data_IF_902974836061
#
_entry.id   IF_902974836061
#
_cell.length_a   1.000
_cell.length_b   1.000
_cell.length_c   1.000
_cell.angle_alpha   90.00
_cell.angle_beta   90.00
_cell.angle_gamma   90.00
#
_symmetry.space_group_name_H-M   'P 1'
#
loop_
_entity.id
_entity.type
_entity.pdbx_description
1 polymer ?
#
# COMPACT_ATOMS: atom_id res chain seq x y z
N UNK A 1 -12.38 6.69 -13.85
CA UNK A 1 -11.17 6.43 -14.05
C UNK A 1 -9.95 7.23 -13.69
N UNK A 2 -9.28 6.06 -12.85
CA UNK A 2 -7.89 7.34 -12.60
C UNK A 2 -6.53 6.97 -13.80
N UNK A 3 -5.82 7.89 -13.64
CA UNK A 3 -4.73 7.87 -14.56
C UNK A 3 -3.34 8.09 -13.95
N UNK A 4 -2.57 7.24 -14.60
CA UNK A 4 -1.32 7.15 -14.07
C UNK A 4 -0.05 7.37 -15.27
N UNK A 5 0.82 7.94 -15.02
CA UNK A 5 2.17 8.31 -16.10
C UNK A 5 3.33 7.79 -15.71
N UNK A 6 3.76 6.80 -15.92
CA UNK A 6 5.04 6.72 -15.63
C UNK A 6 6.20 7.42 -16.60
N UNK A 7 7.29 7.55 -15.50
CA UNK A 7 8.24 8.78 -16.17
C UNK A 7 9.85 7.95 -16.44
N UNK A 8 10.35 8.43 -17.38
CA UNK A 8 11.28 7.63 -17.36
C UNK A 8 12.04 6.30 -17.89
N UNK A 9 10.39 5.63 -18.61
CA UNK A 9 10.53 3.96 -18.61
C UNK A 9 11.55 3.14 -19.64
N UNK A 10 12.29 2.22 -19.50
CA UNK A 10 13.40 2.07 -20.25
C UNK A 10 13.01 1.42 -21.55
N UNK A 11 12.86 1.63 -22.57
CA UNK A 11 12.82 1.94 -24.07
C UNK A 11 12.64 0.25 -24.13
N UNK A 12 13.81 -0.53 -23.35
CA UNK A 12 13.33 -2.23 -23.87
C UNK A 12 12.25 -2.67 -23.04
N UNK A 13 11.94 -2.01 -22.10
CA UNK A 13 10.32 -2.30 -21.81
C UNK A 13 9.40 -1.81 -22.19
N UNK A 14 9.83 -0.42 -22.65
CA UNK A 14 8.40 -0.19 -23.64
C UNK A 14 8.35 -0.94 -25.08
N UNK A 15 9.56 -1.00 -25.61
CA UNK A 15 9.16 -1.94 -26.54
C UNK A 15 8.66 -3.61 -26.68
N UNK A 16 8.67 -4.00 -25.49
CA UNK A 16 8.80 -5.80 -24.48
C UNK A 16 6.89 -5.39 -24.46
N UNK A 17 6.89 -4.33 -24.09
CA UNK A 17 5.31 -4.31 -24.06
C UNK A 17 4.55 -4.05 -25.19
N UNK A 18 4.92 -2.98 -26.29
CA UNK A 18 4.30 -3.33 -27.73
C UNK A 18 4.00 -4.05 -28.39
N UNK A 19 5.22 -5.26 -28.23
CA UNK A 19 5.90 -6.35 -28.83
C UNK A 19 4.29 -7.60 -28.09
N UNK A 20 4.17 -7.37 -26.85
CA UNK A 20 3.32 -8.09 -26.10
C UNK A 20 2.04 -8.15 -26.50
N UNK A 21 1.74 -6.78 -26.30
CA UNK A 21 0.21 -5.65 -26.64
C UNK A 21 0.04 -6.59 -28.20
N UNK A 22 0.74 -6.52 -29.07
CA UNK A 22 0.71 -6.56 -30.34
C UNK A 22 0.44 -8.36 -30.79
N UNK A 23 1.39 -8.60 -29.36
CA UNK A 23 0.72 -10.41 -29.99
C UNK A 23 -0.58 -10.75 -29.17
N UNK A 24 -0.99 -10.04 -28.49
CA UNK A 24 -2.65 -10.32 -27.76
C UNK A 24 -3.24 -9.51 -28.33
N UNK A 25 -3.45 -8.63 -29.50
CA UNK A 25 -4.87 -7.94 -30.15
C UNK A 25 -4.76 -6.66 -29.55
N UNK A 26 -4.13 -5.88 -28.45
CA UNK A 26 -5.04 -4.71 -27.48
C UNK A 26 -3.65 -3.59 -27.68
N UNK A 27 -4.43 -2.49 -27.32
CA UNK A 27 -3.39 -1.55 -27.09
C UNK A 27 -2.42 -1.89 -26.12
N UNK A 28 -0.82 -1.07 -26.32
CA UNK A 28 -0.10 -0.55 -25.30
C UNK A 28 -0.86 -0.62 -23.39
N UNK A 29 -1.43 0.73 -23.73
CA UNK A 29 -1.83 0.97 -22.24
C UNK A 29 -2.77 -0.32 -21.94
N UNK A 30 -3.93 -1.03 -22.59
CA UNK A 30 -4.59 -2.01 -22.04
C UNK A 30 -3.69 -2.88 -21.44
N UNK A 31 -2.75 -3.42 -21.82
CA UNK A 31 -1.84 -4.85 -21.78
C UNK A 31 -0.95 -4.18 -20.49
N UNK A 32 -0.19 -2.95 -20.53
CA UNK A 32 0.26 -1.84 -19.29
C UNK A 32 -1.23 -2.22 -17.96
N UNK A 33 -2.06 -1.94 -18.20
CA UNK A 33 -2.86 -2.09 -16.98
C UNK A 33 -3.32 -3.68 -16.64
N UNK A 34 -3.62 -4.17 -17.51
CA UNK A 34 -3.38 -5.61 -17.00
C UNK A 34 -1.84 -6.32 -16.64
N UNK A 35 -1.01 -6.00 -16.99
CA UNK A 35 0.41 -5.95 -16.04
C UNK A 35 0.11 -5.87 -14.71
N UNK A 36 0.08 -4.42 -14.51
CA UNK A 36 0.12 -3.96 -13.15
C UNK A 36 -1.30 -4.39 -12.75
N UNK A 37 -1.98 -4.33 -12.72
CA UNK A 37 -3.15 -5.30 -12.04
C UNK A 37 -3.22 -6.67 -12.03
N UNK A 38 -2.11 -7.70 -12.64
CA UNK A 38 -1.57 -8.98 -12.05
C UNK A 38 -0.69 -8.42 -11.02
N UNK A 39 0.51 -7.38 -11.04
CA UNK A 39 1.15 -7.66 -10.26
C UNK A 39 1.18 -6.75 -9.18
N UNK A 40 -0.15 -6.26 -8.99
CA UNK A 40 -0.49 -5.34 -7.74
C UNK A 40 -1.59 -6.39 -6.82
N UNK A 41 -2.16 -6.77 -7.58
CA UNK A 41 -3.57 -8.06 -6.96
C UNK A 41 -2.76 -9.69 -6.55
N UNK A 42 -1.46 -9.59 -7.39
CA UNK A 42 -0.38 -10.86 -7.18
C UNK A 42 -0.03 -11.12 -5.76
N UNK A 43 -0.48 -12.12 -5.02
CA UNK A 43 -0.19 -12.43 -3.40
C UNK A 43 1.34 -12.80 -3.75
N UNK A 44 2.67 -12.09 -3.51
CA UNK A 44 3.70 -12.16 -2.90
C UNK A 44 4.80 -12.08 -4.46
N UNK A 45 5.40 -11.01 -3.92
CA UNK A 45 6.89 -10.84 -3.55
C UNK A 45 7.56 -9.80 -2.80
N UNK A 46 7.11 -9.56 -2.00
CA UNK A 46 7.53 -9.09 -0.32
C UNK A 46 7.51 -9.51 0.92
N UNK A 47 7.21 -10.62 1.70
CA UNK A 47 7.33 -10.92 2.47
C UNK A 47 5.99 -10.88 3.31
N UNK A 48 4.84 -11.78 2.84
CA UNK A 48 4.11 -11.90 4.29
C UNK A 48 3.60 -10.85 4.83
N UNK A 49 3.31 -9.72 3.97
CA UNK A 49 1.88 -8.87 4.48
C UNK A 49 0.72 -9.68 4.16
N UNK A 50 -0.15 -9.98 5.55
CA UNK A 50 -1.11 -10.48 5.61
C UNK A 50 -1.97 -10.03 4.67
N UNK A 51 -2.74 -10.31 3.96
CA UNK A 51 -3.85 -9.76 3.25
C UNK A 51 -4.93 -9.42 4.00
N UNK A 52 -4.92 -9.32 5.11
CA UNK A 52 -5.47 -7.95 5.80
C UNK A 52 -4.66 -6.45 5.75
N UNK A 53 -5.85 -5.71 5.24
CA UNK A 53 -5.68 -4.31 5.49
C UNK A 53 -5.12 -4.03 7.27
N UNK A 54 -4.68 -2.69 7.32
CA UNK A 54 -4.21 -2.48 8.63
C UNK A 54 -5.31 -2.84 9.31
N UNK A 55 -6.68 -2.32 8.52
CA UNK A 55 -8.06 -2.16 9.47
C UNK A 55 -8.61 -3.27 10.02
N UNK A 56 -8.25 -4.50 9.11
CA UNK A 56 -8.83 -5.85 9.53
C UNK A 56 -8.50 -6.69 10.51
N UNK A 57 -6.59 -6.11 10.54
CA UNK A 57 -5.70 -6.31 11.76
C UNK A 57 -6.21 -5.81 13.27
N UNK A 58 -6.22 -4.53 12.98
CA UNK A 58 -6.69 -3.51 13.75
C UNK A 58 -8.45 -4.19 14.40
N UNK A 59 -9.50 -4.54 13.27
CA UNK A 59 -10.29 -5.39 13.94
C UNK A 59 -10.68 -6.88 14.68
N UNK A 60 -9.78 -7.59 13.99
CA UNK A 60 -8.94 -8.61 14.63
C UNK A 60 -8.86 -8.72 16.17
N UNK A 61 -7.64 -7.63 16.15
CA UNK A 61 -7.42 -7.62 17.23
C UNK A 61 -8.18 -7.00 18.83
N UNK A 62 -9.32 -6.32 18.02
CA UNK A 62 -10.57 -5.95 19.00
C UNK A 62 -11.37 -7.00 18.82
N UNK A 63 -11.61 -7.54 18.28
CA UNK A 63 -12.16 -9.01 18.60
C UNK A 63 -11.84 -10.44 19.50
N UNK A 64 -10.16 -10.20 19.81
CA UNK A 64 -9.59 -11.29 20.06
C UNK A 64 -9.44 -11.10 21.15
N UNK A 65 -9.51 -9.24 21.75
CA UNK A 65 -8.79 -9.08 23.05
C UNK A 65 -11.17 -9.14 23.77
N UNK A 66 -11.86 -9.29 22.93
CA UNK A 66 -13.32 -10.01 23.64
C UNK A 66 -13.70 -8.78 24.06
N UNK A 67 -13.73 -7.50 23.55
CA UNK A 67 -14.57 -6.35 23.75
C UNK A 67 -14.25 -5.44 22.78
N UNK A 68 -16.06 -4.61 22.59
CA UNK A 68 -15.58 -3.55 21.90
C UNK A 68 -15.33 -2.51 22.61
N UNK A 69 -14.37 -2.35 22.86
CA UNK A 69 -13.67 -1.12 23.55
C UNK A 69 -13.46 -0.22 22.87
N UNK A 70 -15.01 0.88 23.02
CA UNK A 70 -14.65 2.50 22.89
C UNK A 70 -13.47 3.11 23.68
N UNK A 71 -12.62 2.74 22.96
CA UNK A 71 -11.14 3.62 23.43
C UNK A 71 -11.71 5.40 23.65
N UNK A 72 -11.99 5.57 24.33
CA UNK A 72 -12.03 6.71 24.70
C UNK A 72 -10.30 6.64 25.19
N UNK A 73 -9.07 6.96 24.19
CA UNK A 73 -8.03 6.94 24.22
C UNK A 73 -8.20 8.33 24.94
N UNK A 74 -8.00 8.72 26.28
CA UNK A 74 -7.31 9.91 26.46
C UNK A 74 -5.67 10.43 25.77
N UNK A 75 -6.33 10.49 24.50
CA UNK A 75 -5.52 11.61 23.66
C UNK A 75 -4.28 12.44 25.22
N UNK A 76 -3.48 11.81 25.05
CA UNK A 76 -2.56 13.12 26.21
C UNK A 76 -2.79 14.46 25.24
N UNK A 77 -3.01 15.89 26.50
CA UNK A 77 -3.36 17.16 25.48
C UNK A 77 -2.05 16.92 24.84
N UNK A 78 -2.14 17.44 23.25
CA UNK A 78 -1.18 18.18 22.34
C UNK A 78 0.08 19.20 23.25
N UNK A 79 -0.28 19.86 24.30
CA UNK A 79 0.04 20.79 25.07
C UNK A 79 1.02 19.71 26.33
N UNK A 80 0.98 18.65 26.87
CA UNK A 80 1.85 18.05 27.55
C UNK A 80 2.87 17.80 27.01
N UNK A 81 3.24 17.61 25.79
CA UNK A 81 5.28 17.49 25.53
C UNK A 81 5.75 18.89 25.66
N UNK A 82 5.27 20.02 25.48
CA UNK A 82 5.83 21.11 25.78
C UNK A 82 6.75 21.44 27.28
N UNK A 83 6.23 20.36 28.20
CA UNK A 83 6.60 20.80 29.57
C UNK A 83 7.66 19.53 30.24
N UNK A 84 7.58 18.27 28.60
CA UNK A 84 8.78 17.32 29.01
C UNK A 84 10.12 18.05 28.84
N UNK A 85 11.14 18.19 29.76
CA UNK A 85 12.44 18.00 29.45
C UNK A 85 13.18 17.75 28.21
N UNK A 86 13.46 18.03 27.39
CA UNK A 86 14.41 17.25 26.62
C UNK A 86 15.64 16.78 27.01
N UNK A 87 15.19 15.25 27.59
CA UNK A 87 16.70 14.38 28.08
C UNK A 87 17.61 14.02 26.58
N UNK A 88 18.59 14.72 26.81
CA UNK A 88 19.59 14.74 25.44
C UNK A 88 20.59 13.76 25.57
N UNK A 89 20.08 12.80 27.08
CA UNK A 89 21.36 11.80 27.08
C UNK A 89 23.03 12.86 27.29
N UNK A 90 23.04 12.43 29.01
CA UNK A 90 24.68 12.67 29.19
C UNK A 90 25.33 11.69 28.34
#
# INVERSE_FOLDING_TARGET
MASMTIHNLDDGVMKALEAQAARKGVSAEDEARRLLGAGVEAPGSAEDISRETAWERLQRFKEEIGGGIDFELELPDRKSWKMRPVDLGE
#
